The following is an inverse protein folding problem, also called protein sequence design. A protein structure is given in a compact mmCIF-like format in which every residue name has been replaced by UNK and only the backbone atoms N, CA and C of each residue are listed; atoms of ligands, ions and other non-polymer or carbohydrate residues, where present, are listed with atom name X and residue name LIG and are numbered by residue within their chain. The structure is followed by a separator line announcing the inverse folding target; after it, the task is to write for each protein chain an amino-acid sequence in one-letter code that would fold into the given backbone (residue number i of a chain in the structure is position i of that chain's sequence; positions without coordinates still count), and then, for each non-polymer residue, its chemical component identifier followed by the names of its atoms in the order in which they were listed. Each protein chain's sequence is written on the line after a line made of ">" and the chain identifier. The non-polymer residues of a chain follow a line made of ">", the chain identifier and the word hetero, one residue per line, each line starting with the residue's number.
data_IF_253331757085
#
_entry.id   IF_253331757085
#
_cell.length_a   1.000
_cell.length_b   1.000
_cell.length_c   1.000
_cell.angle_alpha   90.00
_cell.angle_beta   90.00
_cell.angle_gamma   90.00
#
_symmetry.space_group_name_H-M   'P 1'
#
loop_
_entity.id
_entity.type
_entity.pdbx_description
1 polymer ?
#
# COMPACT_ATOMS: atom_id res chain seq x y z
N UNK A 1 4.07 -6.38 -16.96
CA UNK A 1 4.79 -5.95 -15.53
C UNK A 1 3.82 -4.88 -15.25
N UNK A 2 3.60 -4.88 -13.93
CA UNK A 2 2.80 -4.23 -12.85
C UNK A 2 2.94 -2.68 -12.88
N UNK A 3 2.17 -1.30 -13.03
CA UNK A 3 2.85 -0.37 -12.57
C UNK A 3 3.15 -0.24 -10.81
N UNK A 4 4.16 0.28 -10.09
CA UNK A 4 4.00 0.52 -8.90
C UNK A 4 3.23 1.19 -8.14
N UNK A 5 2.36 1.84 -8.68
CA UNK A 5 1.07 2.76 -8.38
C UNK A 5 -0.05 1.98 -7.99
N UNK A 6 -0.25 0.53 -8.37
CA UNK A 6 -1.50 -0.29 -8.27
C UNK A 6 -1.01 -1.48 -7.70
N UNK A 7 0.11 -1.25 -6.58
CA UNK A 7 1.10 -2.04 -5.48
C UNK A 7 0.59 -1.82 -4.46
N UNK A 8 0.07 -2.28 -3.03
CA UNK A 8 -0.09 -1.69 -1.89
C UNK A 8 0.50 -2.83 -1.18
N UNK A 9 1.88 -2.38 -0.12
CA UNK A 9 1.85 -2.88 0.86
C UNK A 9 1.82 -2.92 2.35
N UNK A 10 1.49 -3.86 2.66
CA UNK A 10 1.05 -3.27 4.50
C UNK A 10 1.79 -4.78 5.16
N UNK A 11 1.43 -4.13 6.78
CA UNK A 11 1.62 -5.05 8.18
C UNK A 11 3.00 -5.54 7.97
N UNK A 12 3.92 -4.78 7.58
CA UNK A 12 5.69 -5.16 7.66
C UNK A 12 6.05 -5.59 9.22
N UNK A 13 6.25 -6.49 9.41
CA UNK A 13 7.20 -6.76 10.49
C UNK A 13 8.69 -7.34 10.43
N UNK A 14 9.47 -7.08 10.98
CA UNK A 14 10.62 -6.69 11.09
C UNK A 14 11.14 -8.33 12.26
N UNK A 15 11.85 -9.37 12.03
CA UNK A 15 12.19 -10.31 13.09
C UNK A 15 13.22 -9.02 13.77
N UNK A 16 13.10 -9.63 15.39
CA UNK A 16 14.45 -8.99 16.27
C UNK A 16 15.59 -9.56 15.83
N UNK A 17 16.56 -8.62 16.00
CA UNK A 17 17.71 -9.25 15.45
C UNK A 17 18.24 -9.01 14.23
N UNK A 18 16.91 -8.65 12.92
CA UNK A 18 16.75 -8.02 11.92
C UNK A 18 17.41 -9.39 10.73
N UNK A 19 17.27 -9.00 9.13
CA UNK A 19 17.73 -10.29 8.67
C UNK A 19 16.52 -10.74 7.52
N UNK A 20 15.61 -10.64 8.08
CA UNK A 20 14.28 -10.79 7.77
C UNK A 20 12.80 -9.89 8.31
N UNK A 21 12.24 -9.95 6.94
CA UNK A 21 11.29 -8.84 7.06
C UNK A 21 9.88 -9.44 6.54
N UNK A 22 8.86 -9.89 7.50
CA UNK A 22 7.81 -10.29 6.94
C UNK A 22 6.27 -9.42 6.61
N UNK A 23 5.53 -9.42 5.68
CA UNK A 23 4.92 -8.83 5.13
C UNK A 23 3.84 -8.89 3.79
N UNK A 24 2.49 -8.35 3.27
CA UNK A 24 1.62 -8.31 2.56
C UNK A 24 1.63 -7.57 1.74
N UNK A 25 1.29 -8.02 0.76
CA UNK A 25 1.24 -7.12 -0.53
C UNK A 25 -0.28 -7.80 -1.56
N UNK A 26 -1.08 -6.15 -1.78
CA UNK A 26 -2.04 -6.61 -2.65
C UNK A 26 -2.41 -5.80 -3.61
N UNK A 27 -2.29 -6.68 -5.38
CA UNK A 27 -1.53 -6.08 -6.66
C UNK A 27 -3.10 -5.46 -7.31
N UNK A 28 -3.59 -5.05 -7.42
CA UNK A 28 -4.63 -4.51 -8.04
C UNK A 28 -4.43 -4.56 -9.75
N UNK A 29 -5.19 -4.57 -10.31
CA UNK A 29 -5.18 -4.17 -12.16
C UNK A 29 -5.40 -2.74 -12.54
N UNK A 30 -6.32 -2.35 -11.39
CA UNK A 30 -6.68 -0.78 -11.65
C UNK A 30 -6.85 -0.20 -10.18
N UNK A 31 -6.80 1.39 -10.43
CA UNK A 31 -7.11 2.48 -8.70
C UNK A 31 -8.43 2.39 -8.25
N UNK A 32 -9.41 2.05 -9.33
CA UNK A 32 -10.86 2.21 -8.72
C UNK A 32 -10.82 1.21 -7.85
N UNK A 33 -10.07 -0.09 -8.59
CA UNK A 33 -10.82 -1.77 -7.64
C UNK A 33 -9.65 -0.71 -6.08
N UNK A 34 -8.85 -0.29 -6.08
CA UNK A 34 -7.77 -0.09 -5.10
C UNK A 34 -8.66 1.06 -3.82
N UNK A 35 -8.95 1.69 -4.67
CA UNK A 35 -9.97 2.80 -4.10
C UNK A 35 -11.41 2.26 -3.60
N UNK A 36 -11.83 1.19 -4.15
CA UNK A 36 -13.20 0.71 -3.71
C UNK A 36 -12.97 -0.62 -2.36
N UNK A 37 -11.97 -0.80 -2.66
CA UNK A 37 -11.59 -2.30 -1.30
C UNK A 37 -10.74 -1.66 -0.08
N UNK A 38 -9.69 -0.61 -0.59
CA UNK A 38 -9.21 -0.18 0.55
C UNK A 38 -9.67 0.87 1.68
N UNK A 39 -9.44 0.35 2.97
CA UNK A 39 -9.93 0.93 3.78
C UNK A 39 -9.53 2.86 3.64
N UNK A 40 -10.11 3.60 4.51
CA UNK A 40 -9.93 5.13 4.17
C UNK A 40 -8.13 5.32 4.61
N UNK A 41 -8.28 4.90 5.73
CA UNK A 41 -6.38 5.15 6.19
C UNK A 41 -5.10 5.14 5.27
N UNK A 42 -5.57 3.76 4.56
CA UNK A 42 -4.61 3.39 3.73
C UNK A 42 -4.55 4.15 2.43
N UNK A 43 -5.31 4.77 2.33
CA UNK A 43 -5.29 5.49 0.86
C UNK A 43 -5.24 6.54 1.66
N UNK A 44 -4.75 6.90 2.81
CA UNK A 44 -4.73 8.71 2.78
C UNK A 44 -2.59 7.85 3.02
N UNK A 45 -2.14 7.26 3.52
CA UNK A 45 -0.57 6.80 3.50
C UNK A 45 -0.04 6.75 2.13
N UNK A 46 -0.78 6.42 0.85
CA UNK A 46 -0.73 6.23 -0.16
C UNK A 46 -0.37 8.05 -0.67
N UNK A 47 -1.24 8.51 -0.15
CA UNK A 47 -1.43 10.06 -0.99
C UNK A 47 -2.16 10.00 -1.53
N UNK A 48 -3.59 9.23 -2.05
CA UNK A 48 -4.64 9.12 -2.87
C UNK A 48 -5.90 9.85 -2.24
N UNK A 49 -5.50 10.25 -1.14
CA UNK A 49 -7.14 11.22 -0.34
C UNK A 49 -6.64 12.35 -0.05
N UNK A 50 -5.81 12.99 -0.34
CA UNK A 50 -5.59 14.24 0.18
C UNK A 50 -5.27 14.83 -1.22
N UNK A 51 -5.84 16.07 -1.38
CA UNK A 51 -5.22 17.37 -2.28
C UNK A 51 -4.02 18.42 -1.36
N UNK A 52 -3.13 18.06 -1.73
CA UNK A 52 -2.27 19.19 -1.11
C UNK A 52 -0.61 18.29 -0.37
N UNK A 53 0.31 18.26 -1.42
CA UNK A 53 1.43 18.30 -1.24
C UNK A 53 1.98 19.79 -0.86
N UNK A 54 2.94 19.37 0.39
CA UNK A 54 3.46 20.56 0.47
C UNK A 54 5.17 20.19 0.40
#
# INVERSE_FOLDING_TARGET
>A
KVTPDVVFVFGFKTNFGGGKSTGFALIYETLDLAKKFEPKHRLARHGLYLPGRC
#
